data_IF_204658327466
#
_entry.id   IF_204658327466
#
_cell.length_a   1.000
_cell.length_b   1.000
_cell.length_c   1.000
_cell.angle_alpha   90.00
_cell.angle_beta   90.00
_cell.angle_gamma   90.00
#
_symmetry.space_group_name_H-M   'P 1'
#
loop_
_entity.id
_entity.type
_entity.pdbx_description
1 polymer ?
#
# COMPACT_ATOMS: atom_id res chain seq x y z
N UNK A 1 -19.44 -20.78 -13.23
CA UNK A 1 -18.26 -19.93 -12.64
C UNK A 1 -18.03 -20.30 -11.08
N UNK A 2 -17.20 -20.74 -10.84
CA UNK A 2 -16.45 -21.44 -9.19
C UNK A 2 -16.38 -20.04 -9.01
N UNK A 3 -17.06 -19.22 -7.85
CA UNK A 3 -16.57 -18.10 -7.18
C UNK A 3 -15.90 -18.49 -6.18
N UNK A 4 -15.58 -19.20 -5.42
CA UNK A 4 -14.87 -20.15 -4.16
C UNK A 4 -13.47 -20.27 -3.76
N UNK A 5 -12.88 -19.62 -3.05
CA UNK A 5 -11.43 -18.99 -2.55
C UNK A 5 -11.27 -20.70 -2.32
N UNK A 6 -9.82 -21.13 -3.43
CA UNK A 6 -9.19 -22.16 -2.91
C UNK A 6 -8.23 -22.27 -1.29
N UNK A 7 -7.94 -23.63 -1.23
CA UNK A 7 -8.15 -23.71 0.48
C UNK A 7 -6.78 -23.13 0.55
N UNK A 8 -5.57 -22.91 -0.97
CA UNK A 8 -4.56 -21.74 -0.77
C UNK A 8 -4.98 -20.42 -0.16
N UNK A 9 -5.70 -19.85 -1.01
CA UNK A 9 -6.39 -18.84 -1.00
C UNK A 9 -6.88 -18.32 0.30
N UNK A 10 -7.71 -19.29 1.04
CA UNK A 10 -8.46 -18.96 2.50
C UNK A 10 -7.00 -18.82 3.83
N UNK A 11 -5.72 -19.79 3.21
CA UNK A 11 -4.58 -19.74 3.73
C UNK A 11 -4.51 -18.31 3.80
N UNK A 12 -4.23 -17.67 2.61
CA UNK A 12 -3.37 -16.15 2.45
C UNK A 12 -4.23 -15.62 2.96
N UNK A 13 -5.96 -15.59 3.20
CA UNK A 13 -6.52 -15.03 3.48
C UNK A 13 -6.32 -14.54 5.53
N UNK A 14 -6.34 -15.53 5.71
CA UNK A 14 -6.10 -15.81 7.38
C UNK A 14 -4.72 -15.51 7.94
N UNK A 15 -3.84 -15.58 6.78
CA UNK A 15 -2.22 -14.97 6.63
C UNK A 15 -2.55 -13.52 7.07
N UNK A 16 -3.50 -12.97 6.24
CA UNK A 16 -3.24 -11.37 6.34
C UNK A 16 -4.04 -11.08 7.39
N UNK A 17 -5.02 -11.77 7.53
CA UNK A 17 -5.65 -11.04 9.14
C UNK A 17 -5.01 -11.17 10.05
N UNK A 18 -3.83 -12.14 10.20
CA UNK A 18 -3.53 -12.10 11.66
C UNK A 18 -2.34 -10.97 11.41
N UNK A 19 -1.66 -10.99 10.26
CA UNK A 19 -0.76 -9.89 9.99
C UNK A 19 -1.26 -8.60 10.69
N UNK A 20 -2.40 -8.29 9.87
CA UNK A 20 -3.08 -7.06 10.43
C UNK A 20 -3.58 -6.63 12.07
N UNK A 21 -3.86 -7.78 12.04
CA UNK A 21 -4.58 -7.64 14.04
C UNK A 21 -3.34 -7.72 14.63
N UNK A 22 -2.20 -7.95 14.25
CA UNK A 22 -0.43 -8.01 14.93
C UNK A 22 -0.20 -6.44 14.77
N UNK A 23 0.04 -5.79 13.54
CA UNK A 23 0.77 -4.84 12.99
C UNK A 23 0.18 -3.69 12.62
N UNK A 24 -1.12 -3.35 12.45
CA UNK A 24 -1.91 -2.25 12.38
C UNK A 24 -1.89 -1.55 14.02
N UNK A 25 -1.15 0.07 13.80
CA UNK A 25 -1.43 0.68 14.46
C UNK A 25 -2.41 1.01 15.65
N UNK A 26 -2.64 0.65 16.89
CA UNK A 26 -3.50 1.55 17.60
C UNK A 26 -3.82 3.12 17.38
N UNK A 27 -2.85 3.87 17.50
CA UNK A 27 -2.52 4.99 17.15
C UNK A 27 -3.40 5.62 16.18
N UNK A 28 -2.52 4.92 15.08
CA UNK A 28 -3.15 5.00 13.74
C UNK A 28 -4.72 5.32 13.58
N UNK A 29 -5.38 3.70 14.02
CA UNK A 29 -6.82 3.82 13.93
C UNK A 29 -7.85 4.74 15.26
N UNK A 30 -6.93 5.18 16.00
CA UNK A 30 -7.42 6.04 16.68
C UNK A 30 -7.36 7.90 16.27
N UNK A 31 -6.43 7.76 15.54
CA UNK A 31 -5.78 9.28 14.25
C UNK A 31 -7.58 8.85 13.54
N UNK A 32 -7.41 8.27 12.80
CA UNK A 32 -8.58 7.78 11.67
C UNK A 32 -9.79 8.18 12.22
N UNK A 33 -10.02 7.21 12.74
CA UNK A 33 -11.63 7.74 13.99
C UNK A 33 -11.80 8.98 14.49
N UNK A 34 -10.77 9.62 14.40
CA UNK A 34 -10.73 11.82 14.91
C UNK A 34 -11.02 12.38 13.90
N UNK A 35 -10.30 11.55 12.74
CA UNK A 35 -10.74 12.45 11.09
C UNK A 35 -11.89 12.19 11.13
N UNK A 36 -12.50 10.82 10.79
CA UNK A 36 -14.20 10.46 10.60
C UNK A 36 -14.85 11.79 11.20
N UNK A 37 -14.41 11.79 12.78
CA UNK A 37 -15.64 13.12 14.00
C UNK A 37 -15.61 14.16 13.83
N UNK A 38 -13.92 14.82 13.31
CA UNK A 38 -13.70 16.00 13.48
C UNK A 38 -13.54 16.46 12.02
N UNK A 39 -12.93 16.28 11.05
CA UNK A 39 -12.43 16.80 9.70
C UNK A 39 -11.16 16.94 10.08
N UNK A 40 -10.35 16.76 11.53
CA UNK A 40 -9.01 16.95 11.22
C UNK A 40 -8.46 16.23 10.55
N UNK A 41 -7.16 17.00 9.35
CA UNK A 41 -6.27 16.06 8.56
C UNK A 41 -5.71 15.35 9.24
N UNK A 42 -4.81 13.88 8.76
CA UNK A 42 -4.41 13.31 9.19
C UNK A 42 -2.77 13.89 8.84
N UNK A 43 -2.06 13.86 10.23
CA UNK A 43 -0.45 13.80 9.78
C UNK A 43 0.11 13.11 8.71
N UNK A 44 1.52 13.50 7.80
CA UNK A 44 2.19 13.02 7.34
C UNK A 44 2.42 11.73 7.58
N UNK A 45 2.91 11.50 8.83
CA UNK A 45 3.07 10.40 9.56
C UNK A 45 2.20 9.21 9.74
N UNK A 46 1.22 9.42 9.75
CA UNK A 46 -0.07 8.88 9.93
C UNK A 46 -0.48 8.43 8.81
N UNK A 47 -0.16 9.22 8.31
CA UNK A 47 -0.47 8.67 5.95
C UNK A 47 0.97 7.77 6.04
N UNK A 48 1.67 7.76 6.48
CA UNK A 48 3.15 7.15 6.20
C UNK A 48 2.90 6.10 6.69
N UNK A 49 2.52 5.86 7.97
CA UNK A 49 2.30 4.41 9.35
C UNK A 49 2.57 3.48 8.91
N UNK A 50 1.34 3.13 8.30
CA UNK A 50 0.95 1.84 7.51
C UNK A 50 1.84 1.23 6.37
N UNK A 51 1.90 1.71 5.59
CA UNK A 51 2.42 2.06 4.35
C UNK A 51 4.44 1.20 5.09
N UNK A 52 4.65 2.17 5.36
CA UNK A 52 5.98 2.01 5.78
C UNK A 52 6.20 0.45 7.11
N UNK A 53 5.16 -0.23 7.58
CA UNK A 53 4.95 -1.71 7.83
C UNK A 53 4.60 -2.35 7.13
N UNK A 54 4.30 -2.03 5.78
CA UNK A 54 3.75 -3.24 4.89
C UNK A 54 5.15 -3.45 3.80
N UNK A 55 5.69 -1.90 3.79
CA UNK A 55 7.24 -2.30 3.46
C UNK A 55 8.42 -3.07 4.19
N UNK A 56 8.20 -3.19 5.24
CA UNK A 56 8.73 -4.24 5.43
C UNK A 56 8.61 -5.43 5.86
N UNK A 57 7.38 -5.74 5.16
CA UNK A 57 7.19 -7.59 5.39
C UNK A 57 6.77 -7.64 3.65
N UNK A 58 7.20 -8.51 2.84
CA UNK A 58 7.61 -8.89 1.74
C UNK A 58 7.00 -8.41 0.17
N UNK A 59 7.12 -6.77 0.41
CA UNK A 59 6.63 -6.71 -0.59
C UNK A 59 5.35 -5.96 -0.62
N UNK A 60 4.99 -6.11 0.85
CA UNK A 60 3.07 -6.11 1.18
C UNK A 60 3.25 -4.58 0.23
N UNK A 61 3.73 -3.37 0.63
CA UNK A 61 3.60 -1.84 0.19
C UNK A 61 3.23 -1.75 -1.15
N UNK A 62 3.62 -2.75 -2.02
CA UNK A 62 3.38 -2.80 -3.06
C UNK A 62 3.31 -4.65 -3.79
N UNK A 63 1.63 -4.53 -3.86
CA UNK A 63 1.07 -5.80 -4.04
C UNK A 63 0.93 -6.54 -5.37
N UNK A 64 1.13 -5.59 -6.19
CA UNK A 64 1.45 -6.31 -7.23
C UNK A 64 2.26 -5.93 -8.46
N UNK A 65 3.41 -5.70 -7.15
CA UNK A 65 4.89 -5.08 -8.58
C UNK A 65 5.61 -6.89 -8.18
N UNK A 66 6.02 -7.16 -9.60
CA UNK A 66 7.32 -7.92 -9.41
C UNK A 66 8.17 -8.30 -8.22
N UNK A 67 8.62 -9.21 -7.52
CA UNK A 67 9.46 -9.59 -6.64
C UNK A 67 10.56 -9.49 -7.20
N UNK A 68 11.33 -8.68 -8.27
CA UNK A 68 12.89 -8.32 -9.10
C UNK A 68 12.96 -6.99 -8.24
N UNK A 69 11.58 -6.13 -8.14
CA UNK A 69 11.49 -4.63 -7.25
C UNK A 69 11.30 -4.75 -6.42
N UNK A 70 10.74 -5.60 -5.63
CA UNK A 70 11.07 -5.79 -4.12
C UNK A 70 9.04 -5.73 -3.78
N UNK A 71 8.28 -5.96 -4.89
CA UNK A 71 6.70 -6.43 -4.85
C UNK A 71 6.71 -7.68 -4.17
N UNK A 72 5.55 -7.68 -3.76
CA UNK A 72 5.06 -9.22 -3.47
C UNK A 72 4.23 -10.02 -4.57
N UNK A 73 4.36 -9.10 -5.62
CA UNK A 73 3.73 -10.10 -6.91
C UNK A 73 2.42 -11.30 -6.47
N UNK A 74 1.63 -10.72 -5.91
CA UNK A 74 0.35 -11.16 -5.65
C UNK A 74 -0.46 -11.45 -6.73
N UNK A 75 -0.89 -12.60 -6.80
CA UNK A 75 -1.92 -12.73 -7.82
C UNK A 75 -3.39 -12.19 -7.88
N UNK A 76 -3.77 -12.15 -9.13
CA UNK A 76 -5.57 -10.97 -8.73
C UNK A 76 -6.12 -11.58 -7.53
N UNK A 77 -6.84 -12.72 -7.34
CA UNK A 77 -7.53 -13.17 -6.40
C UNK A 77 -6.64 -12.57 -4.54
N UNK A 78 -5.09 -13.02 -5.16
CA UNK A 78 -4.57 -12.85 -3.49
C UNK A 78 -4.87 -10.97 -3.46
N UNK A 79 -4.44 -9.89 -3.92
CA UNK A 79 -4.49 -8.98 -4.40
C UNK A 79 -6.32 -8.41 -3.60
N UNK A 80 -6.44 -9.40 -4.47
CA UNK A 80 -8.43 -8.64 -3.92
C UNK A 80 -8.79 -9.32 -2.17
N UNK A 81 -8.37 -10.53 -2.09
CA UNK A 81 -8.37 -10.60 -0.56
C UNK A 81 -7.42 -9.75 0.26
N UNK A 82 -6.32 -9.43 0.08
CA UNK A 82 -5.32 -8.49 0.84
C UNK A 82 -6.11 -7.09 0.94
N UNK A 83 -6.86 -6.65 -0.11
CA UNK A 83 -7.90 -5.27 -0.35
C UNK A 83 -9.15 -5.23 0.45
N UNK A 84 -9.41 -6.58 0.64
CA UNK A 84 -10.68 -6.77 1.65
C UNK A 84 -10.38 -6.85 2.81
N UNK A 85 -9.95 -7.75 3.09
CA UNK A 85 -9.46 -7.68 4.50
C UNK A 85 -8.78 -6.32 5.34
N UNK A 86 -7.84 -5.53 4.27
CA UNK A 86 -7.34 -4.14 4.38
C UNK A 86 -8.86 -3.29 5.21
N UNK A 87 -9.86 -3.28 4.01
CA UNK A 87 -10.81 -2.41 4.15
C UNK A 87 -11.59 -3.14 5.18
N UNK A 88 -12.47 -4.22 5.94
CA UNK A 88 -12.64 -4.62 6.82
C UNK A 88 -12.24 -4.09 7.75
N UNK A 89 -10.84 -4.31 8.34
CA UNK A 89 -9.97 -3.91 9.27
C UNK A 89 -9.84 -2.38 9.01
N UNK A 90 -10.75 -1.67 8.32
CA UNK A 90 -10.45 -0.12 8.47
C UNK A 90 -8.73 0.71 8.38
N UNK A 91 -8.29 -0.43 7.62
CA UNK A 91 -6.31 0.27 7.41
C UNK A 91 -6.52 1.55 6.77
N UNK A 92 -5.58 1.99 7.07
CA UNK A 92 -5.14 3.44 5.98
C UNK A 92 -4.91 2.84 4.85
N UNK A 93 -5.13 3.60 3.74
CA UNK A 93 -5.24 3.64 2.67
C UNK A 93 -4.00 3.74 2.19
N UNK A 94 -2.93 3.43 1.76
CA UNK A 94 -1.85 3.52 0.78
C UNK A 94 -1.96 4.36 -0.60
N UNK A 95 -0.92 6.16 -0.08
CA UNK A 95 -0.70 6.69 -1.44
C UNK A 95 -0.75 5.98 -2.43
N UNK A 96 -1.51 6.30 -3.31
CA UNK A 96 -1.27 5.47 -5.16
C UNK A 96 -0.02 6.11 -5.60
N UNK A 97 0.48 7.35 -5.54
CA UNK A 97 0.93 8.08 -6.24
C UNK A 97 2.87 7.42 -6.43
N UNK A 98 3.45 6.96 -5.24
CA UNK A 98 4.48 5.84 -5.56
C UNK A 98 4.01 4.90 -5.86
N UNK A 99 3.13 3.66 -5.70
CA UNK A 99 3.40 2.62 -5.05
C UNK A 99 2.53 2.30 -7.01
N UNK A 100 1.44 3.09 -7.12
CA UNK A 100 0.52 2.46 -8.21
C UNK A 100 0.36 3.30 -9.32
N UNK A 101 1.68 5.02 -9.51
CA UNK A 101 1.58 5.43 -10.42
C UNK A 101 2.68 5.76 -11.19
N UNK A 102 4.06 6.26 -10.48
CA UNK A 102 5.39 6.45 -10.93
C UNK A 102 6.50 5.36 -10.89
N UNK A 103 5.85 4.13 -9.79
CA UNK A 103 6.81 3.06 -9.56
C UNK A 103 6.61 2.18 -10.53
N UNK A 104 5.25 2.02 -11.07
CA UNK A 104 4.96 0.93 -12.70
C UNK A 104 5.67 1.71 -13.50
N UNK A 105 6.26 2.79 -13.76
CA UNK A 105 6.63 3.78 -15.07
C UNK A 105 8.20 3.16 -14.90
N UNK A 106 8.51 3.62 -13.13
CA UNK A 106 10.47 3.52 -13.42
C UNK A 106 10.35 1.56 -13.12
N UNK A 107 10.04 0.88 -12.86
CA UNK A 107 10.79 -0.02 -13.19
C UNK A 107 10.45 -0.77 -14.44
N UNK A 108 9.18 -0.61 -15.17
CA UNK A 108 9.31 -0.69 -16.90
C UNK A 108 10.15 0.05 -17.92
N UNK A 109 10.32 1.45 -17.38
CA UNK A 109 11.06 2.15 -18.72
C UNK A 109 12.41 2.92 -18.20
N UNK A 110 11.99 3.23 -16.80
CA UNK A 110 13.80 3.56 -15.90
C UNK A 110 15.06 2.12 -16.39
N UNK A 111 15.58 3.68 -16.28
CA UNK A 111 17.40 2.41 -16.40
C UNK A 111 17.37 2.01 -15.42
N UNK A 112 18.60 1.55 -14.71
CA UNK A 112 19.00 0.51 -13.37
C UNK A 112 19.64 1.59 -12.13
N UNK A 113 20.05 2.81 -12.73
CA UNK A 113 20.06 3.78 -11.93
C UNK A 113 19.23 5.07 -11.46
N UNK A 114 17.99 4.55 -11.76
CA UNK A 114 16.98 5.30 -11.65
C UNK A 114 15.77 4.62 -10.64
N UNK A 115 15.66 2.80 -11.01
CA UNK A 115 15.26 1.98 -10.28
C UNK A 115 15.91 1.98 -9.16
N UNK A 116 17.20 2.18 -9.01
CA UNK A 116 17.82 1.74 -7.65
C UNK A 116 17.94 3.22 -7.04
N UNK A 117 17.87 4.10 -7.49
CA UNK A 117 17.59 5.14 -6.58
C UNK A 117 15.98 5.34 -6.33
N UNK A 118 14.97 5.15 -6.71
CA UNK A 118 13.70 5.40 -6.76
C UNK A 118 12.87 4.46 -5.67
N UNK A 119 12.93 3.11 -6.43
CA UNK A 119 12.30 1.92 -6.34
C UNK A 119 12.19 1.55 -4.50
N UNK A 120 13.61 1.87 -4.14
CA UNK A 120 13.59 1.87 -2.20
C UNK A 120 12.92 2.29 -1.26
N UNK A 121 13.10 3.74 -2.37
CA UNK A 121 12.05 4.74 -1.69
C UNK A 121 10.55 4.87 -1.37
N UNK A 122 10.13 4.38 -2.70
CA UNK A 122 8.82 4.15 -2.88
C UNK A 122 8.38 3.33 -1.91
N UNK A 123 9.04 1.78 -1.62
CA UNK A 123 8.17 0.48 -1.43
C UNK A 123 8.38 0.53 0.40
N UNK A 124 9.56 1.04 0.98
CA UNK A 124 9.82 1.35 2.56
C UNK A 124 8.59 2.73 2.92
N UNK A 125 8.26 3.54 2.26
CA UNK A 125 7.44 4.65 2.58
C UNK A 125 7.90 5.62 2.92
N UNK A 126 9.49 5.62 2.69
CA UNK A 126 10.34 6.63 3.26
C UNK A 126 9.96 7.91 2.54
N UNK A 127 9.74 7.46 0.88
CA UNK A 127 9.77 9.24 0.04
C UNK A 127 8.16 8.87 -0.48
N UNK A 128 7.56 10.49 0.01
CA UNK A 128 6.08 10.12 -0.31
C UNK A 128 6.08 11.25 -1.82
N UNK A 129 5.72 10.47 -2.84
CA UNK A 129 5.44 11.68 -3.62
C UNK A 129 3.84 11.84 -4.07
N UNK A 130 4.17 12.82 -4.74
CA UNK A 130 2.90 13.69 -5.14
C UNK A 130 2.51 14.04 -6.49
N UNK A 131 1.15 14.41 -7.08
CA UNK A 131 0.88 14.41 -8.35
C UNK A 131 0.81 16.02 -8.84
N UNK A 132 1.23 16.97 -9.69
CA UNK A 132 1.30 17.42 -9.83
C UNK A 132 0.36 18.26 -11.06
N UNK A 133 -1.25 18.52 -10.82
CA UNK A 133 -1.47 18.42 -12.11
C UNK A 133 -1.90 20.00 -11.97
N UNK A 134 -3.53 20.31 -11.85
CA UNK A 134 -4.00 21.54 -11.64
C UNK A 134 -3.05 22.62 -10.88
N UNK A 135 -2.95 23.90 -11.49
CA UNK A 135 -2.29 24.91 -10.84
C UNK A 135 -4.05 26.15 -10.65
N UNK A 136 -3.88 26.65 -10.10
CA UNK A 136 -4.46 28.05 -9.50
C UNK A 136 -4.54 28.54 -11.03
N UNK A 137 -5.50 29.19 -11.98
CA UNK A 137 -6.02 29.62 -13.26
C UNK A 137 -5.56 28.56 -14.59
N UNK A 138 -5.08 27.08 -14.18
CA UNK A 138 -4.92 26.33 -15.26
C UNK A 138 -5.41 24.66 -14.62
N UNK A 139 -6.49 24.70 -14.97
CA UNK A 139 -6.93 23.10 -14.31
C UNK A 139 -7.70 23.13 -15.52
#
# INVERSE_FOLDING_TARGET
>A
MDTAFSSEDLKFQSDVREFISNNYPKELKDSIGTKRKTGKELSRDDLMSWHKILGKHNGWSAPGWPKQYGGAEFTPTQKYIFEQECARAECQYIMPFGVNMVGPVIYTFGNEEQKAKHLPGILSGDVFWCQGYSEPGSG
#
